data_IF_548133059006
#
_entry.id   IF_548133059006
#
_cell.length_a   1.000
_cell.length_b   1.000
_cell.length_c   1.000
_cell.angle_alpha   90.00
_cell.angle_beta   90.00
_cell.angle_gamma   90.00
#
_symmetry.space_group_name_H-M   'P 1'
#
loop_
_entity.id
_entity.type
_entity.pdbx_description
1 polymer ?
#
# COMPACT_ATOMS: atom_id res chain seq x y z
N UNK A 1 -7.90 12.98 -3.00
CA UNK A 1 -8.55 12.23 -1.85
C UNK A 1 -8.21 11.00 -1.65
N UNK A 2 -8.17 9.63 -2.31
CA UNK A 2 -7.98 8.29 -2.07
C UNK A 2 -6.74 8.37 -0.98
N UNK A 3 -5.89 8.71 -1.48
CA UNK A 3 -5.08 8.88 -0.10
C UNK A 3 -5.09 9.35 1.01
N UNK A 4 -6.06 10.34 1.24
CA UNK A 4 -5.99 10.50 2.65
C UNK A 4 -6.95 9.75 3.32
N UNK A 5 -7.71 9.44 2.45
CA UNK A 5 -8.91 7.96 3.54
C UNK A 5 -8.23 7.06 3.34
N UNK A 6 -7.31 6.23 2.63
CA UNK A 6 -5.78 5.73 2.90
C UNK A 6 -5.47 5.97 4.55
N UNK A 7 -4.59 6.98 4.79
CA UNK A 7 -4.24 7.18 6.00
C UNK A 7 -4.93 7.07 7.11
N UNK A 8 -6.25 8.03 6.50
CA UNK A 8 -7.14 7.72 7.67
C UNK A 8 -7.68 6.24 8.40
N UNK A 9 -7.83 5.85 7.61
CA UNK A 9 -8.18 4.31 7.48
C UNK A 9 -6.95 3.19 7.96
N UNK A 10 -5.42 3.39 8.17
CA UNK A 10 -4.65 3.04 8.33
C UNK A 10 -4.34 3.46 10.18
N UNK A 11 -4.69 4.65 10.28
CA UNK A 11 -4.69 5.56 11.60
C UNK A 11 -5.92 4.69 12.12
N UNK A 12 -7.34 4.70 11.99
CA UNK A 12 -8.03 4.53 12.88
C UNK A 12 -8.05 3.13 13.04
N UNK A 13 -7.34 1.99 11.80
CA UNK A 13 -7.95 0.54 12.04
C UNK A 13 -6.41 -0.13 12.94
N UNK A 14 -5.29 0.84 13.30
CA UNK A 14 -4.31 0.85 14.08
C UNK A 14 -4.85 1.61 15.55
N UNK A 15 -5.04 2.61 15.84
CA UNK A 15 -5.50 2.96 16.66
C UNK A 15 -6.77 1.42 17.81
N UNK A 16 -7.30 1.31 17.04
CA UNK A 16 -8.35 0.12 17.22
C UNK A 16 -7.93 -0.97 17.45
N UNK A 17 -6.26 -1.01 17.10
CA UNK A 17 -5.67 -2.50 17.02
C UNK A 17 -5.53 -2.64 18.65
N UNK A 18 -4.51 -1.40 18.83
CA UNK A 18 -3.62 -0.72 20.19
C UNK A 18 -4.95 -1.36 21.02
N UNK A 19 -6.13 -0.55 21.09
CA UNK A 19 -6.75 -0.14 21.94
C UNK A 19 -7.26 -1.76 22.20
N UNK A 20 -7.50 -2.75 21.60
CA UNK A 20 -8.18 -4.15 21.95
C UNK A 20 -7.17 -5.24 23.05
N UNK A 21 -5.72 -4.90 22.12
CA UNK A 21 -4.51 -5.20 22.58
C UNK A 21 -4.60 -5.00 23.76
N UNK A 22 -4.44 -3.75 24.51
CA UNK A 22 -4.37 -3.02 26.10
C UNK A 22 -5.68 -3.44 27.03
N UNK A 23 -6.57 -3.51 26.52
CA UNK A 23 -7.95 -4.10 27.24
C UNK A 23 -7.97 -5.44 27.09
N UNK A 24 -7.03 -6.37 27.41
CA UNK A 24 -7.40 -7.48 27.48
C UNK A 24 -7.73 -8.51 26.74
N UNK A 25 -8.18 -7.97 24.93
CA UNK A 25 -8.66 -8.08 24.55
C UNK A 25 -7.72 -8.69 22.82
N UNK A 26 -6.75 -9.00 23.39
CA UNK A 26 -5.86 -8.99 22.22
C UNK A 26 -6.02 -9.85 20.63
N UNK A 27 -6.83 -10.93 21.37
CA UNK A 27 -7.35 -11.87 20.29
C UNK A 27 -7.77 -11.25 19.19
N UNK A 28 -8.79 -10.54 19.29
CA UNK A 28 -9.79 -9.55 18.47
C UNK A 28 -8.78 -8.45 17.88
N UNK A 29 -7.35 -8.26 18.48
CA UNK A 29 -6.99 -7.23 17.51
C UNK A 29 -5.59 -8.05 16.49
N UNK A 30 -6.13 -9.17 16.21
CA UNK A 30 -5.61 -9.99 15.57
C UNK A 30 -6.01 -9.91 14.12
N UNK A 31 -7.15 -10.11 13.74
CA UNK A 31 -7.78 -9.94 12.47
C UNK A 31 -7.82 -8.08 12.21
N UNK A 32 -7.23 -6.80 13.03
CA UNK A 32 -7.37 -5.65 12.50
C UNK A 32 -5.88 -5.90 12.00
N UNK A 33 -4.92 -6.23 12.57
CA UNK A 33 -3.68 -6.39 12.47
C UNK A 33 -3.50 -6.66 10.83
N UNK A 34 -4.30 -7.23 10.48
CA UNK A 34 -4.34 -8.61 9.01
C UNK A 34 -4.80 -7.18 7.76
N UNK A 35 -5.70 -6.63 8.28
CA UNK A 35 -6.59 -5.86 7.47
C UNK A 35 -5.30 -4.48 7.40
N UNK A 36 -4.79 -4.06 8.60
CA UNK A 36 -3.54 -3.11 8.57
C UNK A 36 -2.54 -3.02 7.80
N UNK A 37 -2.26 -4.36 7.64
CA UNK A 37 -0.89 -4.94 6.77
C UNK A 37 -1.11 -4.99 5.31
N UNK A 38 -2.77 -4.91 5.26
CA UNK A 38 -3.10 -5.17 3.93
C UNK A 38 -3.13 -3.59 3.60
N UNK A 39 -3.62 -2.52 4.09
CA UNK A 39 -3.84 -1.25 4.30
C UNK A 39 -2.41 -0.28 3.50
N UNK A 40 -1.39 -0.87 4.46
CA UNK A 40 0.05 -0.19 4.46
C UNK A 40 0.96 -1.11 3.10
N UNK A 41 0.67 -2.32 2.83
CA UNK A 41 0.26 -2.85 1.49
C UNK A 41 0.37 -2.07 -0.04
N UNK A 42 -1.00 -1.86 0.41
CA UNK A 42 -1.88 -0.91 -0.72
C UNK A 42 -1.00 0.12 -0.69
N UNK A 43 -0.72 1.04 -0.15
CA UNK A 43 -0.21 2.35 0.12
C UNK A 43 1.08 2.22 -0.19
N UNK A 44 1.88 1.33 -0.18
CA UNK A 44 3.31 1.32 -0.86
C UNK A 44 3.55 0.79 -2.08
N UNK A 45 2.07 -0.10 -2.45
CA UNK A 45 1.99 -0.22 -4.04
C UNK A 45 1.27 1.20 -4.50
N UNK A 46 0.59 1.35 -4.13
CA UNK A 46 0.51 3.05 -5.04
C UNK A 46 1.93 3.99 -4.70
N UNK A 47 2.39 4.36 -4.17
CA UNK A 47 3.54 4.88 -3.81
C UNK A 47 4.71 4.45 -4.99
N UNK A 48 5.12 2.90 -4.84
CA UNK A 48 5.82 2.55 -6.45
C UNK A 48 4.92 2.55 -7.71
N UNK A 49 3.92 2.91 -7.71
CA UNK A 49 3.68 3.35 -8.97
C UNK A 49 3.73 4.28 -9.75
N UNK A 50 4.36 5.50 -8.84
CA UNK A 50 4.43 6.80 -9.45
C UNK A 50 5.92 7.28 -9.94
N UNK A 51 6.95 5.90 -10.15
CA UNK A 51 8.14 6.20 -10.76
C UNK A 51 8.31 5.26 -11.98
N UNK A 52 7.58 4.42 -12.69
CA UNK A 52 7.59 3.58 -13.98
C UNK A 52 6.57 4.26 -14.86
N UNK A 53 6.79 5.17 -15.78
CA UNK A 53 5.85 5.73 -16.53
C UNK A 53 6.48 4.03 -17.56
N UNK A 54 5.00 3.50 -18.22
CA UNK A 54 4.94 2.91 -19.32
C UNK A 54 6.30 3.08 -20.34
N UNK A 55 6.16 4.06 -20.87
CA UNK A 55 7.09 5.20 -21.75
C UNK A 55 8.56 4.90 -21.08
N UNK A 56 9.36 4.35 -20.07
CA UNK A 56 10.31 4.08 -20.00
C UNK A 56 10.64 2.96 -20.02
N UNK A 57 9.74 1.78 -19.99
CA UNK A 57 9.81 0.40 -20.56
C UNK A 57 9.96 0.38 -22.21
N UNK A 58 10.16 1.18 -22.66
CA UNK A 58 9.54 1.03 -23.86
C UNK A 58 11.27 0.28 -24.55
N UNK A 59 11.23 -1.11 -25.22
CA UNK A 59 12.31 -1.94 -25.49
C UNK A 59 13.21 -0.33 -25.91
N UNK A 60 14.64 -0.97 -26.48
CA UNK A 60 15.29 0.23 -27.16
C UNK A 60 15.12 0.37 -28.65
N UNK A 61 14.61 1.34 -29.23
CA UNK A 61 14.04 0.97 -30.95
C UNK A 61 15.19 0.55 -31.41
N UNK A 62 14.87 -0.71 -32.52
CA UNK A 62 15.55 -1.38 -33.30
C UNK A 62 15.70 -0.57 -34.65
N UNK A 63 17.02 0.24 -34.61
CA UNK A 63 16.77 1.66 -35.97
C UNK A 63 17.87 0.33 -37.16
N UNK A 64 16.38 -0.37 -38.02
CA UNK A 64 16.69 -1.26 -38.99
C UNK A 64 16.83 -0.48 -40.18
N UNK A 65 18.13 0.54 -40.23
CA UNK A 65 18.67 1.17 -41.29
C UNK A 65 19.98 0.42 -41.33
N UNK A 66 20.43 -0.49 -41.02
CA UNK A 66 21.57 -1.64 -41.88
C UNK A 66 21.57 -2.23 -42.21
N UNK A 67 20.91 -2.36 -43.71
CA UNK A 67 20.76 -3.54 -44.64
C UNK A 67 20.42 -2.48 -45.82
#
# INVERSE_FOLDING_TARGET
MTNILLILGIIATLAASLWLAFENNAALALPLVIVLAGLIRTLVRRSGRRGITPAEVAPPSHDDRQL
#
